data_IF_315216608129
#
_entry.id   IF_315216608129
#
_cell.length_a   1.000
_cell.length_b   1.000
_cell.length_c   1.000
_cell.angle_alpha   90.00
_cell.angle_beta   90.00
_cell.angle_gamma   90.00
#
_symmetry.space_group_name_H-M   'P 1'
#
loop_
_entity.id
_entity.type
_entity.pdbx_description
1 polymer ?
#
# COMPACT_ATOMS: atom_id res chain seq x y z
N UNK A 1 60.96 2.76 -43.09
CA UNK A 1 60.60 3.79 -43.53
C UNK A 1 58.57 3.70 -43.05
N UNK A 2 59.05 4.49 -42.25
CA UNK A 2 58.13 5.52 -41.20
C UNK A 2 57.21 4.78 -40.37
N UNK A 3 57.60 5.01 -39.22
CA UNK A 3 56.35 4.83 -38.25
C UNK A 3 54.74 5.90 -38.41
N UNK A 4 54.23 5.02 -38.01
CA UNK A 4 53.13 6.05 -36.90
C UNK A 4 52.51 5.17 -35.64
N UNK A 5 52.55 5.58 -34.52
CA UNK A 5 52.37 4.99 -33.44
C UNK A 5 51.08 6.04 -32.94
N UNK A 6 49.46 5.64 -32.96
CA UNK A 6 48.56 6.53 -32.73
C UNK A 6 48.39 6.52 -31.28
N UNK A 7 48.40 7.30 -30.48
CA UNK A 7 48.08 7.25 -28.71
C UNK A 7 47.23 7.90 -29.29
N UNK A 8 46.31 7.45 -28.21
CA UNK A 8 44.83 7.90 -28.24
C UNK A 8 44.79 7.88 -26.12
N UNK A 9 44.51 8.63 -26.07
CA UNK A 9 44.53 9.07 -24.48
C UNK A 9 43.35 8.65 -23.47
N UNK A 10 43.93 7.89 -22.65
CA UNK A 10 42.79 7.21 -21.36
C UNK A 10 42.37 8.76 -20.58
N UNK A 11 40.97 8.57 -20.53
CA UNK A 11 40.33 8.91 -19.38
C UNK A 11 39.03 8.92 -19.58
N UNK A 12 38.78 7.30 -18.31
CA UNK A 12 37.18 6.91 -18.48
C UNK A 12 37.25 7.73 -17.59
N UNK A 13 36.51 8.58 -16.94
CA UNK A 13 36.23 8.92 -15.31
C UNK A 13 34.96 7.72 -14.68
N UNK A 14 35.65 7.24 -13.68
CA UNK A 14 34.83 6.69 -12.80
C UNK A 14 34.22 7.34 -11.78
N UNK A 15 32.36 7.51 -12.79
CA UNK A 15 31.88 7.75 -11.56
C UNK A 15 31.55 6.38 -10.70
N UNK A 16 32.21 6.92 -9.56
CA UNK A 16 31.71 6.09 -7.99
C UNK A 16 30.61 6.32 -7.32
N UNK A 17 29.52 6.25 -8.01
CA UNK A 17 27.72 6.29 -7.31
C UNK A 17 28.05 5.16 -5.91
N UNK A 18 28.65 6.29 -5.00
CA UNK A 18 28.73 6.15 -3.62
C UNK A 18 27.32 5.75 -3.65
N UNK A 19 26.59 4.13 -2.71
CA UNK A 19 25.23 3.61 -2.94
C UNK A 19 25.57 3.96 -1.05
N UNK A 20 24.47 4.86 -1.05
CA UNK A 20 24.65 4.86 0.79
C UNK A 20 24.04 4.06 1.19
N UNK A 21 24.66 3.49 1.53
CA UNK A 21 24.39 1.88 2.92
C UNK A 21 23.81 2.59 4.17
N UNK A 22 22.45 2.85 3.88
CA UNK A 22 22.25 3.00 5.21
C UNK A 22 20.46 2.99 4.95
N UNK A 23 19.65 1.69 4.72
CA UNK A 23 18.30 1.99 4.91
C UNK A 23 18.05 0.16 4.87
N UNK A 24 18.14 -0.40 6.54
CA UNK A 24 17.67 -1.61 6.99
C UNK A 24 16.68 -1.99 5.75
N UNK A 25 17.12 -3.09 5.00
CA UNK A 25 16.14 -3.62 4.16
C UNK A 25 14.90 -3.57 4.91
N UNK A 26 13.66 -2.84 4.73
CA UNK A 26 12.09 -3.33 5.60
C UNK A 26 11.84 -5.07 4.75
N UNK A 27 11.84 -5.76 5.98
CA UNK A 27 11.51 -7.12 5.88
C UNK A 27 10.88 -7.58 4.19
N UNK A 28 11.67 -8.23 3.47
CA UNK A 28 11.25 -8.40 1.96
C UNK A 28 10.27 -9.95 2.05
N UNK A 29 9.19 -9.21 3.06
CA UNK A 29 7.70 -10.50 3.14
C UNK A 29 7.24 -10.62 1.84
N UNK A 30 6.81 -11.81 1.72
CA UNK A 30 6.10 -12.19 0.38
C UNK A 30 4.93 -11.80 0.00
N UNK A 31 4.49 -11.20 1.36
CA UNK A 31 2.88 -9.95 1.60
C UNK A 31 1.68 -10.49 1.47
N UNK A 32 0.57 -10.43 0.55
CA UNK A 32 -0.41 -11.03 0.46
C UNK A 32 -0.98 -10.79 -0.60
N UNK A 33 -2.12 -11.83 -1.17
CA UNK A 33 -2.27 -11.47 -2.42
C UNK A 33 -4.03 -11.33 -2.21
N UNK A 34 -4.57 -11.43 -3.34
CA UNK A 34 -5.73 -10.83 -3.64
C UNK A 34 -6.61 -11.81 -3.91
N UNK A 35 -7.35 -12.96 -3.42
CA UNK A 35 -8.26 -13.61 -3.52
C UNK A 35 -9.44 -13.60 -3.98
N UNK A 36 -10.39 -12.63 -3.61
CA UNK A 36 -11.26 -12.08 -4.26
C UNK A 36 -12.16 -10.42 -4.17
N UNK A 37 -12.13 -9.43 -4.58
CA UNK A 37 -12.61 -8.67 -4.73
C UNK A 37 -14.14 -8.33 -5.39
N UNK A 38 -15.19 -7.21 -4.31
CA UNK A 38 -16.72 -6.86 -4.87
C UNK A 38 -16.76 -5.38 -3.73
N UNK A 39 -17.37 -4.92 -4.78
CA UNK A 39 -17.86 -3.29 -4.52
C UNK A 39 -19.54 -3.76 -4.23
N UNK A 40 -19.71 -3.10 -3.64
CA UNK A 40 -21.58 -2.31 -2.78
C UNK A 40 -21.32 -1.66 -2.33
N UNK A 41 -22.06 -0.70 -3.01
CA UNK A 41 -22.84 1.03 -2.43
C UNK A 41 -21.62 1.72 -1.59
N UNK A 42 -20.40 1.62 -2.46
CA UNK A 42 -18.95 2.63 -2.46
C UNK A 42 -18.32 1.94 -1.58
N UNK A 43 -18.87 0.56 -0.79
CA UNK A 43 -17.66 -0.11 -0.03
C UNK A 43 -16.76 -1.56 -0.91
N UNK A 44 -15.35 -1.38 -1.41
CA UNK A 44 -14.84 -2.11 -1.83
C UNK A 44 -14.35 -3.02 -0.61
N UNK A 45 -14.64 -4.38 -0.79
CA UNK A 45 -14.44 -5.58 -0.27
C UNK A 45 -13.42 -6.08 -0.69
N UNK A 46 -11.53 -6.39 -0.50
CA UNK A 46 -11.04 -7.51 -1.07
C UNK A 46 -10.66 -8.33 0.17
N UNK A 47 -10.76 -9.61 -0.56
CA UNK A 47 -9.71 -10.42 0.23
C UNK A 47 -8.66 -11.69 -0.18
N UNK A 48 -7.84 -11.39 1.43
CA UNK A 48 -6.52 -11.87 1.03
C UNK A 48 -5.97 -12.77 1.37
N UNK A 49 -4.97 -13.30 1.13
CA UNK A 49 -4.42 -14.48 1.42
C UNK A 49 -2.80 -14.61 1.75
N UNK A 50 -2.19 -14.81 2.84
CA UNK A 50 -0.63 -15.03 2.79
C UNK A 50 -0.10 -15.39 1.64
N UNK A 51 1.48 -14.84 1.05
CA UNK A 51 1.86 -15.43 0.51
C UNK A 51 2.59 -16.45 0.11
N UNK A 52 3.30 -16.58 1.39
CA UNK A 52 4.02 -17.38 2.05
C UNK A 52 4.06 -16.86 4.10
N UNK A 53 3.42 -17.80 4.73
CA UNK A 53 2.77 -17.83 5.82
C UNK A 53 4.51 -17.91 6.55
N UNK A 54 4.66 -17.03 7.08
CA UNK A 54 5.58 -16.60 9.01
C UNK A 54 5.52 -17.54 9.29
N UNK A 55 5.95 -18.66 10.20
CA UNK A 55 5.84 -19.58 11.12
C UNK A 55 6.66 -19.49 12.29
N UNK A 56 7.63 -18.52 12.16
CA UNK A 56 8.72 -18.57 13.03
C UNK A 56 9.55 -17.31 13.31
N UNK A 57 8.82 -16.45 13.35
CA UNK A 57 9.61 -14.82 13.81
C UNK A 57 8.92 -14.28 14.96
N UNK A 58 10.15 -13.81 15.47
CA UNK A 58 10.36 -12.65 16.96
C UNK A 58 8.74 -12.11 17.01
N UNK A 59 8.01 -11.88 15.90
CA UNK A 59 6.51 -11.15 16.39
C UNK A 59 5.31 -12.37 15.93
N UNK A 60 5.15 -14.21 16.24
CA UNK A 60 4.61 -14.61 16.02
C UNK A 60 4.08 -15.32 14.76
N UNK A 61 3.10 -15.76 14.36
CA UNK A 61 2.40 -16.36 12.94
C UNK A 61 2.21 -15.41 12.30
N UNK A 62 2.01 -15.43 11.09
CA UNK A 62 1.20 -14.36 10.20
C UNK A 62 0.04 -14.77 9.98
N UNK A 63 -1.17 -13.96 9.99
CA UNK A 63 -2.52 -13.97 9.46
C UNK A 63 -2.85 -15.01 7.96
N UNK A 64 -3.64 -15.81 8.13
CA UNK A 64 -3.48 -16.55 6.70
C UNK A 64 -4.26 -16.13 5.92
N UNK A 65 -5.46 -15.29 6.44
CA UNK A 65 -6.52 -14.46 5.16
C UNK A 65 -6.92 -13.03 6.03
N UNK A 66 -7.00 -12.24 5.62
CA UNK A 66 -7.48 -10.64 5.73
C UNK A 66 -8.49 -10.68 4.65
N UNK A 67 -9.18 -9.42 5.30
CA UNK A 67 -10.12 -8.49 4.98
C UNK A 67 -10.12 -7.18 4.73
N UNK A 68 -9.94 -6.53 3.58
CA UNK A 68 -9.60 -5.33 3.17
C UNK A 68 -11.06 -4.78 3.11
N UNK A 69 -11.58 -3.55 3.86
CA UNK A 69 -12.52 -2.45 3.41
C UNK A 69 -12.22 -1.41 3.26
N UNK A 70 -12.49 -1.09 2.00
CA UNK A 70 -12.61 0.20 1.52
C UNK A 70 -13.77 1.18 1.36
N UNK A 71 -14.00 2.13 2.66
CA UNK A 71 -15.34 2.79 2.03
C UNK A 71 -14.66 4.19 1.57
N UNK A 72 -15.82 4.14 0.45
CA UNK A 72 -15.86 5.35 -0.39
C UNK A 72 -17.05 6.28 -0.53
N UNK A 73 -17.68 6.42 0.36
CA UNK A 73 -18.74 7.20 0.78
C UNK A 73 -18.65 8.66 0.46
N UNK A 74 -17.44 9.27 1.63
CA UNK A 74 -17.25 10.35 1.25
C UNK A 74 -16.41 11.28 0.30
N UNK A 75 -16.95 12.56 -0.36
CA UNK A 75 -16.28 13.11 -1.39
C UNK A 75 -14.39 12.76 -1.21
N UNK A 76 -14.37 13.64 -0.11
CA UNK A 76 -12.63 14.07 0.31
C UNK A 76 -11.76 12.85 1.24
N UNK A 77 -12.55 11.91 1.48
CA UNK A 77 -12.26 11.16 2.52
C UNK A 77 -12.30 9.55 1.95
N UNK A 78 -11.46 8.77 2.28
CA UNK A 78 -11.21 7.15 1.65
C UNK A 78 -10.62 6.59 3.24
N UNK A 79 -11.87 5.44 3.71
CA UNK A 79 -11.23 4.81 4.81
C UNK A 79 -10.69 3.99 4.58
N UNK A 80 -9.77 2.76 5.09
CA UNK A 80 -9.18 1.42 4.64
C UNK A 80 -9.22 0.94 5.85
N UNK A 81 -9.63 -0.04 6.04
CA UNK A 81 -8.99 -1.18 7.10
C UNK A 81 -9.06 -2.54 7.17
N UNK A 82 -8.38 -3.21 7.58
CA UNK A 82 -7.67 -4.50 7.30
C UNK A 82 -7.72 -4.86 8.47
N UNK A 83 -8.30 -6.22 8.83
CA UNK A 83 -9.07 -7.29 9.12
C UNK A 83 -8.52 -8.70 9.16
N UNK A 84 -8.49 -9.14 10.56
CA UNK A 84 -8.55 -10.56 10.04
C UNK A 84 -9.18 -11.09 9.95
N UNK A 85 -9.67 -12.03 8.77
CA UNK A 85 -10.59 -12.59 8.45
C UNK A 85 -11.78 -13.68 9.50
N UNK A 86 -10.73 -14.29 9.72
CA UNK A 86 -11.19 -15.75 11.09
C UNK A 86 -11.33 -15.20 12.38
N UNK A 87 -10.92 -14.07 12.72
CA UNK A 87 -11.19 -13.55 14.34
C UNK A 87 -11.07 -12.43 14.40
N UNK A 88 -12.01 -11.84 15.09
CA UNK A 88 -12.42 -10.22 15.71
C UNK A 88 -11.44 -10.21 16.39
N UNK A 89 -10.49 -9.17 15.88
CA UNK A 89 -9.54 -8.43 16.79
C UNK A 89 -10.03 -7.15 16.91
N UNK A 90 -9.28 -6.83 18.22
CA UNK A 90 -9.51 -5.29 19.30
C UNK A 90 -9.92 -4.20 18.40
N UNK A 91 -10.32 -3.77 18.17
CA UNK A 91 -10.80 -2.15 17.72
C UNK A 91 -10.89 -1.43 19.13
N UNK A 92 -10.47 -0.21 18.40
CA UNK A 92 -10.62 1.25 19.48
C UNK A 92 -12.48 1.50 19.68
N UNK A 93 -12.59 1.15 20.94
CA UNK A 93 -14.22 1.69 21.31
C UNK A 93 -14.77 2.87 20.44
N UNK A 94 -15.54 3.20 20.18
CA UNK A 94 -15.73 4.65 19.74
C UNK A 94 -16.10 5.90 20.48
N UNK A 95 -16.61 5.47 21.29
CA UNK A 95 -17.33 6.32 22.66
C UNK A 95 -16.17 6.92 23.37
N UNK A 96 -14.51 6.36 23.67
CA UNK A 96 -13.60 7.19 23.29
C UNK A 96 -13.61 8.52 23.34
N UNK A 97 -14.29 8.37 22.33
CA UNK A 97 -13.62 9.80 20.84
C UNK A 97 -14.85 10.70 20.86
N UNK A 98 -15.04 12.08 21.31
CA UNK A 98 -15.81 13.18 20.44
C UNK A 98 -15.66 13.03 19.17
N UNK A 99 -16.97 13.21 19.12
CA UNK A 99 -17.61 13.28 17.19
C UNK A 99 -16.18 14.26 16.59
N UNK A 100 -15.30 13.86 15.66
CA UNK A 100 -14.84 14.12 15.47
C UNK A 100 -13.02 14.11 15.36
N UNK A 101 -12.59 13.09 16.49
CA UNK A 101 -10.97 12.78 16.55
C UNK A 101 -11.13 11.45 15.59
N UNK A 102 -11.88 10.69 15.30
CA UNK A 102 -11.81 9.38 14.40
C UNK A 102 -12.14 9.85 12.83
N UNK A 103 -12.95 11.40 12.80
CA UNK A 103 -13.69 11.24 11.59
C UNK A 103 -15.59 10.61 11.66
N UNK A 104 -16.33 11.07 11.45
CA UNK A 104 -17.68 11.35 10.92
C UNK A 104 -17.67 9.56 11.20
N UNK A 105 -18.79 9.24 10.88
CA UNK A 105 -19.28 7.97 10.26
C UNK A 105 -19.97 8.20 9.48
N UNK A 106 -19.82 8.42 8.01
CA UNK A 106 -20.55 8.09 7.41
C UNK A 106 -21.62 7.18 6.73
N UNK A 107 -22.79 7.79 7.69
CA UNK A 107 -24.42 7.35 7.68
C UNK A 107 -24.34 7.31 5.76
N UNK A 108 -23.80 7.69 5.04
CA UNK A 108 -24.13 7.08 3.58
C UNK A 108 -24.14 6.02 3.14
N UNK A 109 -24.86 5.25 2.70
CA UNK A 109 -25.62 4.13 2.17
C UNK A 109 -25.38 3.77 0.63
N UNK A 110 -24.29 4.81 0.00
CA UNK A 110 -23.79 4.99 -1.42
C UNK A 110 -22.72 5.60 -1.64
N UNK A 111 -21.98 4.85 -2.35
CA UNK A 111 -21.02 5.73 -2.95
C UNK A 111 -20.81 7.38 -3.39
N UNK A 112 -19.81 7.89 -3.04
CA UNK A 112 -19.39 8.98 -3.47
C UNK A 112 -19.78 9.77 -4.41
N UNK A 113 -20.72 10.64 -5.13
CA UNK A 113 -20.65 11.64 -6.23
C UNK A 113 -19.57 11.95 -6.61
N UNK A 114 -18.89 12.04 -7.50
CA UNK A 114 -17.33 12.50 -8.03
C UNK A 114 -16.71 12.55 -6.84
N UNK A 115 -15.45 11.62 -6.64
CA UNK A 115 -15.20 11.52 -4.84
C UNK A 115 -13.98 12.49 -6.07
N UNK A 116 -12.85 13.47 -5.12
CA UNK A 116 -11.58 13.79 -5.42
C UNK A 116 -9.93 12.96 -5.31
N UNK A 117 -10.60 11.83 -5.00
CA UNK A 117 -9.76 11.06 -5.39
C UNK A 117 -9.35 9.53 -5.68
N UNK A 118 -8.81 9.18 -6.43
CA UNK A 118 -9.07 7.64 -6.58
C UNK A 118 -8.14 6.73 -6.44
N UNK A 119 -8.71 5.13 -5.22
CA UNK A 119 -8.36 4.20 -4.95
C UNK A 119 -8.09 2.93 -5.77
N UNK A 120 -7.06 2.67 -5.97
CA UNK A 120 -6.17 1.97 -6.76
C UNK A 120 -5.02 0.44 -6.10
N UNK A 121 -4.85 -0.74 -6.46
CA UNK A 121 -4.52 -1.77 -5.57
C UNK A 121 -4.38 -2.68 -6.75
N UNK A 122 -3.19 -3.55 -6.06
CA UNK A 122 -2.46 -4.79 -7.24
C UNK A 122 -2.90 -5.48 -6.61
N UNK A 123 -3.23 -6.86 -7.35
CA UNK A 123 -3.48 -7.97 -6.89
C UNK A 123 -2.61 -8.96 -6.23
N UNK A 124 -0.99 -9.23 -6.46
CA UNK A 124 -0.19 -9.58 -6.01
C UNK A 124 1.59 -9.32 -6.55
N UNK A 125 2.56 -8.76 -5.02
CA UNK A 125 2.08 -8.55 -3.82
C UNK A 125 0.37 -7.52 -3.63
N UNK A 126 -0.40 -7.95 -2.95
CA UNK A 126 -1.44 -6.56 -2.82
C UNK A 126 -0.29 -5.45 -2.01
N UNK A 127 -1.27 -4.12 -3.05
CA UNK A 127 -0.76 -2.87 -2.44
C UNK A 127 -1.73 -1.90 -3.13
N UNK A 128 -1.65 -0.70 -2.42
CA UNK A 128 -2.89 0.19 -2.94
C UNK A 128 -2.10 1.95 -2.71
N UNK A 129 -2.92 2.48 -3.48
CA UNK A 129 -2.49 3.48 -3.39
C UNK A 129 -4.12 4.51 -3.67
N UNK A 130 -4.08 5.75 -3.09
CA UNK A 130 -4.60 7.23 -3.05
C UNK A 130 -4.39 7.72 -3.89
N UNK A 131 -4.91 8.36 -4.76
CA UNK A 131 -4.40 9.48 -5.88
C UNK A 131 -5.19 10.70 -5.87
N UNK A 132 -5.53 11.55 -5.49
CA UNK A 132 -5.56 12.84 -6.07
C UNK A 132 -6.21 13.03 -7.64
N UNK A 133 -7.20 13.25 -7.69
CA UNK A 133 -7.38 13.08 -9.25
C UNK A 133 -8.02 14.75 -9.86
N UNK A 134 -7.19 15.48 -9.15
CA UNK A 134 -7.18 16.72 -10.03
C UNK A 134 -5.93 16.81 -10.17
N UNK A 135 -4.78 16.43 -9.65
CA UNK A 135 -3.01 16.78 -10.38
C UNK A 135 -2.96 15.20 -10.80
N UNK A 136 -3.33 14.38 -9.93
CA UNK A 136 -2.36 12.65 -10.54
C UNK A 136 -1.76 13.31 -9.08
N UNK A 137 -1.42 13.70 -8.42
CA UNK A 137 -0.29 13.43 -7.32
C UNK A 137 -0.86 12.18 -6.29
N UNK A 138 0.23 11.15 -6.11
CA UNK A 138 0.43 9.95 -5.01
C UNK A 138 -0.22 10.74 -3.66
N UNK A 139 -0.81 10.66 -2.91
CA UNK A 139 -1.10 11.01 -1.60
C UNK A 139 -0.94 9.74 -0.95
N UNK A 140 -1.04 8.37 -0.73
CA UNK A 140 -0.39 7.63 -0.32
C UNK A 140 -0.03 6.22 -1.45
N UNK A 141 1.20 5.39 -0.85
CA UNK A 141 1.44 4.53 -1.64
C UNK A 141 1.77 3.47 -0.82
N UNK A 142 1.67 1.95 -0.92
CA UNK A 142 1.61 1.14 0.01
C UNK A 142 3.15 0.46 -0.92
N UNK A 143 3.22 0.57 -1.59
CA UNK A 143 4.45 -0.69 -2.95
C UNK A 143 5.64 -0.11 -2.07
#
# INVERSE_FOLDING_TARGET
MSILIRLAALLSWIFSTSTFGCAQHFIDGSGYSVTSASEDAGVLTINLAVNTASTSTSYGSDLSALVVTVTKTEKDSVRVKILDKNSKRWEVPRDLFTAGSLGTNSTATSAATDPLYSFNYTQNPFTFKVVRKSDGYTLFDSS
#
